data_IF_177202204784
#
_entry.id   IF_177202204784
#
_cell.length_a   1.000
_cell.length_b   1.000
_cell.length_c   1.000
_cell.angle_alpha   90.00
_cell.angle_beta   90.00
_cell.angle_gamma   90.00
#
_symmetry.space_group_name_H-M   'P 1'
#
loop_
_entity.id
_entity.type
_entity.pdbx_description
1 polymer ?
#
# COMPACT_ATOMS: atom_id res chain seq x y z
N UNK A 1 -52.26 -31.94 6.06
CA UNK A 1 -51.66 -30.88 6.60
C UNK A 1 -52.85 -29.40 6.37
N UNK A 2 -53.28 -28.29 7.31
CA UNK A 2 -54.03 -27.60 7.38
C UNK A 2 -53.36 -26.73 5.29
N UNK A 3 -54.28 -26.27 4.79
CA UNK A 3 -53.63 -25.04 3.63
C UNK A 3 -53.44 -24.07 4.01
N UNK A 4 -53.56 -23.27 5.81
CA UNK A 4 -53.08 -22.45 5.73
C UNK A 4 -51.79 -22.94 6.16
N UNK A 5 -51.34 -23.50 6.98
CA UNK A 5 -49.88 -23.85 7.47
C UNK A 5 -49.05 -23.78 6.09
N UNK A 6 -49.28 -24.61 4.96
CA UNK A 6 -48.55 -24.90 3.82
C UNK A 6 -48.20 -23.14 3.32
N UNK A 7 -49.15 -22.39 3.16
CA UNK A 7 -49.08 -20.82 2.73
C UNK A 7 -48.17 -20.27 3.44
N UNK A 8 -48.08 -20.21 4.76
CA UNK A 8 -46.85 -19.59 5.81
C UNK A 8 -45.75 -20.31 5.68
N UNK A 9 -45.50 -21.60 5.43
CA UNK A 9 -44.18 -22.33 4.90
C UNK A 9 -43.76 -21.83 4.32
N UNK A 10 -44.56 -21.70 2.90
CA UNK A 10 -43.69 -21.25 1.60
C UNK A 10 -43.62 -20.17 1.63
N UNK A 11 -44.65 -18.61 2.30
CA UNK A 11 -43.79 -17.86 2.45
C UNK A 11 -42.10 -17.47 2.90
N UNK A 12 -42.16 -17.97 4.45
CA UNK A 12 -41.21 -18.15 4.53
C UNK A 12 -39.68 -18.68 4.29
N UNK A 13 -40.21 -20.02 3.74
CA UNK A 13 -38.80 -20.12 2.63
C UNK A 13 -38.81 -19.34 1.39
N UNK A 14 -39.49 -18.47 0.56
CA UNK A 14 -39.67 -17.25 0.15
C UNK A 14 -38.63 -16.51 0.06
N UNK A 15 -39.13 -15.90 1.68
CA UNK A 15 -38.81 -14.69 2.36
C UNK A 15 -36.85 -15.48 2.69
N UNK A 16 -37.00 -16.46 2.94
CA UNK A 16 -35.43 -16.51 4.05
C UNK A 16 -34.04 -17.04 2.24
N UNK A 17 -35.29 -17.36 0.82
CA UNK A 17 -34.11 -17.74 -0.45
C UNK A 17 -34.42 -15.84 -0.81
N UNK A 18 -35.23 -15.58 -0.77
CA UNK A 18 -34.61 -13.82 -1.15
C UNK A 18 -34.12 -13.39 -0.17
N UNK A 19 -33.88 -13.23 1.05
CA UNK A 19 -32.43 -12.81 2.08
C UNK A 19 -31.56 -13.40 1.28
N UNK A 20 -31.62 -14.62 1.07
CA UNK A 20 -30.28 -15.38 1.18
C UNK A 20 -29.58 -15.46 -0.25
N UNK A 21 -30.13 -15.09 -1.62
CA UNK A 21 -29.80 -14.73 -2.61
C UNK A 21 -29.42 -12.61 -2.81
N UNK A 22 -30.18 -11.83 -2.04
CA UNK A 22 -29.48 -10.73 -1.98
C UNK A 22 -28.14 -10.68 -1.25
N UNK A 23 -28.10 -11.35 -0.26
CA UNK A 23 -26.86 -11.36 0.51
C UNK A 23 -25.76 -12.14 -0.29
N UNK A 24 -26.11 -12.88 -0.83
CA UNK A 24 -24.85 -14.03 -1.83
C UNK A 24 -24.92 -13.10 -3.03
N UNK A 25 -25.81 -12.01 -3.49
CA UNK A 25 -25.27 -10.86 -4.70
C UNK A 25 -24.63 -9.77 -4.47
N UNK A 26 -24.89 -9.58 -2.67
CA UNK A 26 -23.81 -8.53 -2.29
C UNK A 26 -22.51 -9.22 -1.72
N UNK A 27 -22.22 -10.18 -1.86
CA UNK A 27 -20.90 -11.22 -1.49
C UNK A 27 -20.04 -11.38 -2.43
N UNK A 28 -20.68 -12.00 -3.75
CA UNK A 28 -19.96 -11.66 -5.47
C UNK A 28 -19.90 -10.38 -5.84
N UNK A 29 -19.05 -9.71 -5.68
CA UNK A 29 -17.38 -9.49 -6.22
C UNK A 29 -16.33 -8.61 -4.93
N UNK A 30 -15.86 -10.01 -4.96
CA UNK A 30 -14.46 -9.54 -4.40
C UNK A 30 -13.30 -8.52 -5.66
N UNK A 31 -13.54 -7.72 -5.71
CA UNK A 31 -13.12 -7.04 -6.71
C UNK A 31 -11.75 -7.00 -6.40
N UNK A 32 -11.02 -7.58 -7.29
CA UNK A 32 -9.55 -7.79 -6.97
C UNK A 32 -9.17 -6.96 -7.89
N UNK A 33 -7.55 -7.15 -7.62
CA UNK A 33 -6.64 -5.47 -7.82
C UNK A 33 -5.73 -6.58 -8.77
N UNK A 34 -5.16 -5.56 -9.99
CA UNK A 34 -4.04 -6.14 -10.72
C UNK A 34 -2.84 -5.99 -10.41
N UNK A 35 -2.26 -6.63 -10.03
CA UNK A 35 -0.08 -6.27 -9.32
C UNK A 35 -0.07 -5.62 -10.41
N UNK A 36 1.06 -4.34 -10.05
CA UNK A 36 2.01 -3.23 -10.22
C UNK A 36 1.16 -2.39 -11.08
N UNK A 37 -0.36 -2.74 -10.73
CA UNK A 37 -1.27 -1.40 -11.10
C UNK A 37 -1.62 -0.44 -9.91
N UNK A 38 -2.25 0.76 -9.50
CA UNK A 38 -2.83 1.45 -8.95
C UNK A 38 -4.01 1.45 -9.56
N UNK A 39 -5.17 1.37 -8.70
CA UNK A 39 -6.66 1.16 -8.42
C UNK A 39 -7.48 2.70 -7.52
N UNK A 40 -7.81 2.57 -8.48
CA UNK A 40 -9.10 4.08 -7.64
C UNK A 40 -10.04 3.12 -6.52
N UNK A 41 -9.47 3.34 -4.99
CA UNK A 41 -10.62 2.57 -4.40
C UNK A 41 -11.37 3.28 -3.53
N UNK A 42 -11.81 4.51 -3.99
CA UNK A 42 -12.36 5.54 -3.01
C UNK A 42 -12.61 6.64 -4.02
N UNK A 43 -13.40 7.72 -3.80
CA UNK A 43 -14.30 8.97 -4.06
C UNK A 43 -13.65 10.02 -2.84
N UNK A 44 -13.63 9.21 -2.05
CA UNK A 44 -12.96 10.30 -0.81
C UNK A 44 -11.79 10.99 -0.66
N UNK A 45 -11.52 12.17 -0.80
CA UNK A 45 -10.38 12.86 -0.03
C UNK A 45 -10.14 12.47 1.35
N UNK A 46 -8.62 12.21 1.50
CA UNK A 46 -8.21 11.83 2.62
C UNK A 46 -7.29 12.80 2.80
N UNK A 47 -6.63 13.41 1.92
CA UNK A 47 -5.86 14.71 2.10
C UNK A 47 -6.23 15.57 3.15
N UNK A 48 -5.68 16.50 3.81
CA UNK A 48 -5.60 17.88 4.05
C UNK A 48 -6.29 18.68 2.71
N UNK A 49 -7.28 19.58 3.37
CA UNK A 49 -7.64 20.61 2.29
C UNK A 49 -6.62 21.27 1.46
N UNK A 50 -6.59 21.23 0.19
CA UNK A 50 -5.94 21.72 -1.16
C UNK A 50 -4.68 20.51 -0.86
N UNK A 51 -4.84 20.06 -0.31
CA UNK A 51 -3.14 18.77 -0.43
C UNK A 51 -3.38 17.21 -1.06
N UNK A 52 -2.39 17.12 -1.12
CA UNK A 52 -2.50 15.61 -1.97
C UNK A 52 -1.52 14.43 -0.89
N UNK A 53 -1.71 13.59 -0.38
CA UNK A 53 -1.07 12.85 0.83
C UNK A 53 -0.51 11.44 -0.96
N UNK A 54 0.62 11.33 -0.70
CA UNK A 54 1.22 9.87 -0.78
C UNK A 54 1.59 9.43 0.58
N UNK A 55 1.32 8.34 0.53
CA UNK A 55 1.50 7.41 2.03
C UNK A 55 2.23 6.19 1.41
N UNK A 56 3.66 5.71 2.28
CA UNK A 56 3.99 4.50 1.87
C UNK A 56 3.91 3.53 3.48
N UNK A 57 3.48 2.39 3.28
CA UNK A 57 3.53 1.34 4.36
C UNK A 57 4.93 0.30 3.58
N UNK A 58 5.55 0.17 4.40
CA UNK A 58 6.67 -1.00 4.29
C UNK A 58 7.63 -1.50 5.39
N UNK A 59 8.25 -2.02 5.67
CA UNK A 59 9.45 -2.60 6.63
C UNK A 59 10.93 -2.39 6.10
N UNK A 60 11.88 -2.17 7.17
CA UNK A 60 13.00 -2.20 6.95
C UNK A 60 13.87 -3.06 5.95
N UNK A 61 13.37 -3.95 6.15
CA UNK A 61 14.10 -5.37 5.52
C UNK A 61 13.24 -5.60 4.26
N UNK A 62 12.58 -5.25 3.85
CA UNK A 62 11.52 -5.20 2.81
C UNK A 62 12.34 -5.18 1.11
N UNK A 63 12.12 -6.23 0.07
CA UNK A 63 13.17 -6.16 -0.82
C UNK A 63 11.94 -5.61 -1.83
N UNK A 64 10.90 -5.62 -1.71
CA UNK A 64 10.12 -4.74 -2.71
C UNK A 64 9.85 -3.35 -2.33
N UNK A 65 9.82 -3.15 -0.35
CA UNK A 65 10.07 -1.61 -0.33
C UNK A 65 11.38 -0.62 -0.80
N UNK A 66 12.31 -1.46 -0.56
CA UNK A 66 14.00 -1.06 -0.82
C UNK A 66 13.78 -0.51 -2.36
N UNK A 67 13.14 -1.54 -3.53
CA UNK A 67 13.37 -1.08 -4.67
C UNK A 67 12.51 -0.22 -5.20
N UNK A 68 11.27 -0.20 -4.45
CA UNK A 68 10.26 1.08 -4.75
C UNK A 68 10.70 2.56 -3.97
N UNK A 69 11.68 2.23 -3.25
CA UNK A 69 12.11 3.73 -2.64
C UNK A 69 12.56 4.35 -3.74
N UNK A 70 12.98 3.76 -4.52
CA UNK A 70 14.46 4.39 -5.98
C UNK A 70 12.45 5.31 -6.61
N UNK A 71 11.76 5.01 -7.02
CA UNK A 71 10.82 5.39 -7.75
C UNK A 71 10.01 6.39 -7.25
N UNK A 72 9.55 6.14 -5.53
CA UNK A 72 9.16 7.33 -4.79
C UNK A 72 10.44 8.23 -4.75
N UNK A 73 11.59 8.12 -4.24
CA UNK A 73 11.75 9.31 -4.41
C UNK A 73 12.65 10.26 -5.80
N UNK A 74 12.54 9.20 -6.82
CA UNK A 74 12.86 9.80 -8.04
C UNK A 74 11.54 10.86 -8.09
N UNK A 75 10.45 10.21 -7.70
CA UNK A 75 9.31 11.60 -7.95
C UNK A 75 9.11 12.11 -7.34
N UNK A 76 9.25 12.19 -5.73
CA UNK A 76 8.91 13.07 -5.01
C UNK A 76 10.15 14.68 -4.49
N UNK A 77 11.05 13.93 -4.76
CA UNK A 77 12.41 15.25 -5.01
C UNK A 77 12.14 15.84 -5.80
N UNK A 78 10.96 16.44 -6.85
CA UNK A 78 10.04 17.40 -7.23
C UNK A 78 9.55 18.22 -6.25
N UNK A 79 8.71 17.56 -5.48
CA UNK A 79 7.82 18.20 -4.82
C UNK A 79 8.32 18.44 -3.28
N UNK A 80 9.30 18.22 -2.77
CA UNK A 80 10.15 18.48 -1.55
C UNK A 80 11.34 18.19 -1.48
N UNK A 81 11.94 18.44 -0.58
CA UNK A 81 12.83 18.20 0.07
C UNK A 81 13.09 16.94 0.84
N UNK A 82 13.52 15.75 0.65
CA UNK A 82 13.46 14.72 0.91
C UNK A 82 14.80 13.90 1.74
N UNK A 83 14.72 14.07 2.94
CA UNK A 83 15.85 13.24 3.71
C UNK A 83 16.16 11.92 3.92
N UNK A 84 16.89 10.91 3.92
CA UNK A 84 17.33 9.32 3.68
C UNK A 84 18.12 9.15 4.55
N UNK A 85 18.32 7.76 4.28
CA UNK A 85 19.51 6.73 4.65
C UNK A 85 20.08 5.96 3.12
N UNK A 86 20.92 5.74 3.28
CA UNK A 86 20.89 4.35 2.11
C UNK A 86 21.35 3.33 2.75
N UNK A 87 20.21 1.72 2.41
CA UNK A 87 19.84 0.66 3.10
C UNK A 87 19.96 -0.35 2.32
N UNK A 88 20.01 -1.38 2.79
CA UNK A 88 19.63 -2.90 1.81
C UNK A 88 18.96 -3.43 2.80
N UNK A 89 18.04 -4.10 2.10
CA UNK A 89 16.88 -5.40 2.41
C UNK A 89 17.59 -6.04 3.26
N UNK A 90 16.46 -7.12 3.59
CA UNK A 90 16.76 -8.34 4.75
C UNK A 90 17.68 -9.23 4.31
N UNK A 91 19.05 -9.21 4.85
CA UNK A 91 19.72 -10.27 3.95
C UNK A 91 19.87 -11.66 3.87
N UNK A 92 18.68 -11.99 4.82
CA UNK A 92 18.25 -13.69 5.17
C UNK A 92 16.90 -13.89 3.98
N UNK A 93 16.36 -12.66 3.78
CA UNK A 93 15.06 -12.91 2.50
C UNK A 93 15.48 -13.00 1.23
N UNK A 94 14.21 -13.58 0.40
CA UNK A 94 14.70 -13.48 -0.81
C UNK A 94 14.40 -12.38 -1.79
N UNK A 95 14.52 -11.84 -2.46
CA UNK A 95 16.36 -11.02 -3.00
C UNK A 95 16.59 -10.61 -2.02
N UNK A 96 18.13 -11.13 -1.71
CA UNK A 96 18.70 -10.69 -0.64
C UNK A 96 19.36 -8.98 -0.66
N UNK A 97 19.53 -8.61 0.24
CA UNK A 97 20.44 -7.07 -0.02
C UNK A 97 20.14 -6.18 -1.26
N UNK A 98 19.07 -6.43 -1.28
CA UNK A 98 18.16 -5.16 -2.25
C UNK A 98 18.19 -3.56 -1.85
N UNK A 99 19.51 -2.99 -2.59
CA UNK A 99 19.92 -1.79 -2.22
C UNK A 99 18.58 -0.58 -2.43
N UNK A 100 18.08 -0.15 -1.02
CA UNK A 100 17.46 1.05 -0.85
C UNK A 100 17.14 2.24 -0.17
N UNK A 101 16.62 3.24 0.04
CA UNK A 101 16.06 4.18 0.73
C UNK A 101 15.31 4.28 2.02
N UNK A 102 16.25 4.29 3.11
CA UNK A 102 14.73 4.64 4.64
C UNK A 102 14.75 5.98 4.69
N UNK A 103 13.35 6.44 4.13
CA UNK A 103 13.06 8.05 4.47
C UNK A 103 13.06 8.26 5.79
N UNK A 104 13.93 9.40 6.07
CA UNK A 104 13.27 9.78 7.50
C UNK A 104 12.66 11.22 7.58
N UNK A 105 12.39 11.75 6.80
CA UNK A 105 11.93 13.24 6.70
C UNK A 105 11.59 13.60 5.27
N UNK A 106 10.14 14.54 5.05
CA UNK A 106 9.92 15.53 4.12
C UNK A 106 9.73 16.54 4.49
N UNK A 107 10.30 17.53 3.34
CA UNK A 107 9.88 18.98 3.80
C UNK A 107 9.01 19.61 2.36
N UNK A 108 7.90 19.74 2.30
CA UNK A 108 7.40 19.66 1.25
C UNK A 108 7.58 21.25 0.67
N UNK A 109 7.66 21.71 -0.66
CA UNK A 109 7.48 22.67 -0.94
C UNK A 109 6.35 22.90 -2.35
N UNK A 110 5.56 22.07 -1.98
CA UNK A 110 4.50 21.82 -3.06
C UNK A 110 2.92 21.58 -2.19
N UNK A 111 1.81 21.09 -2.62
CA UNK A 111 0.94 20.81 -2.57
C UNK A 111 0.90 19.12 -1.83
N UNK A 112 1.83 18.43 -2.41
CA UNK A 112 2.07 17.03 -1.86
C UNK A 112 2.86 17.02 -0.97
N UNK A 113 1.96 15.98 0.47
CA UNK A 113 3.11 15.40 1.70
C UNK A 113 3.08 13.85 1.23
N UNK A 114 4.18 13.82 1.77
CA UNK A 114 4.66 12.46 1.96
C UNK A 114 4.95 11.69 3.39
N UNK A 115 4.43 10.45 3.40
CA UNK A 115 4.27 9.94 4.73
C UNK A 115 4.93 8.57 4.63
N UNK A 116 5.44 7.99 5.58
CA UNK A 116 6.24 6.66 5.85
C UNK A 116 5.64 6.08 7.09
N UNK A 117 5.54 4.98 7.05
CA UNK A 117 5.19 3.71 8.28
C UNK A 117 6.53 2.59 7.56
N UNK A 118 7.07 2.32 8.42
CA UNK A 118 8.02 0.91 8.59
C UNK A 118 7.35 0.51 9.84
N UNK A 119 7.15 -0.82 9.47
CA UNK A 119 5.82 -1.81 10.58
C UNK A 119 7.07 -2.40 11.66
N UNK A 120 7.96 -3.39 10.65
CA UNK A 120 8.51 -4.38 11.15
C UNK A 120 10.15 -3.69 11.03
N UNK A 121 11.41 -4.35 11.78
CA UNK A 121 12.61 -4.16 12.10
C UNK A 121 13.16 -5.21 10.62
N UNK A 122 14.52 -5.12 10.20
CA UNK A 122 15.23 -5.66 9.14
C UNK A 122 14.65 -7.52 9.00
N UNK A 123 14.55 -7.91 10.19
CA UNK A 123 14.68 -9.27 9.63
C UNK A 123 13.14 -9.84 10.24
N UNK A 124 11.95 -9.03 10.13
CA UNK A 124 10.43 -9.76 10.14
C UNK A 124 10.36 -9.97 11.52
N UNK A 125 11.20 -9.73 12.65
CA UNK A 125 11.10 -10.71 13.70
C UNK A 125 10.94 -9.68 15.03
N UNK A 126 10.98 -8.52 14.66
CA UNK A 126 10.54 -7.32 16.35
C UNK A 126 9.82 -6.45 15.32
N UNK A 127 8.81 -5.52 15.72
CA UNK A 127 8.54 -4.46 15.37
C UNK A 127 9.46 -3.34 15.30
N UNK A 128 8.85 -2.32 14.10
CA UNK A 128 10.11 -1.20 14.09
C UNK A 128 11.43 -0.72 14.92
N UNK A 129 10.70 -0.68 16.00
CA UNK A 129 11.11 -0.57 17.54
C UNK A 129 11.82 -1.37 18.24
N UNK A 130 11.92 -2.41 17.92
CA UNK A 130 12.55 -3.77 18.26
C UNK A 130 12.13 -4.92 19.45
N UNK A 131 10.75 -4.24 19.46
CA UNK A 131 10.09 -5.14 20.19
C UNK A 131 10.07 -6.46 19.84
N UNK A 132 9.84 -7.39 20.06
CA UNK A 132 9.70 -9.01 19.28
C UNK A 132 8.16 -9.18 18.98
N UNK A 133 8.54 -9.93 18.20
CA UNK A 133 6.95 -10.03 17.30
C UNK A 133 6.94 -11.77 16.73
N UNK A 134 6.00 -12.69 17.67
CA UNK A 134 5.86 -14.18 16.89
C UNK A 134 5.56 -13.54 15.72
N UNK A 135 5.95 -15.33 14.52
CA UNK A 135 5.87 -15.14 13.52
C UNK A 135 4.42 -15.06 12.74
N UNK A 136 3.60 -15.75 13.59
CA UNK A 136 2.14 -16.01 13.57
C UNK A 136 1.47 -14.89 14.05
N UNK A 137 1.76 -13.60 14.14
CA UNK A 137 1.39 -12.37 14.93
C UNK A 137 1.54 -11.20 13.93
N UNK A 138 2.51 -11.09 12.99
CA UNK A 138 2.95 -10.44 12.34
C UNK A 138 1.96 -9.44 11.47
N UNK A 139 0.83 -9.97 10.81
CA UNK A 139 0.01 -9.16 10.45
C UNK A 139 -0.97 -8.42 11.43
N UNK A 140 -1.59 -9.39 12.54
CA UNK A 140 -2.09 -8.35 13.59
C UNK A 140 -1.63 -7.72 14.37
N UNK A 141 -0.16 -7.60 14.98
CA UNK A 141 0.75 -6.60 15.34
C UNK A 141 0.90 -5.53 14.37
N UNK A 142 1.29 -5.96 13.21
CA UNK A 142 1.33 -4.95 12.05
C UNK A 142 0.38 -4.09 11.90
N UNK A 143 -1.01 -4.58 11.88
CA UNK A 143 -2.00 -3.64 11.81
C UNK A 143 -2.12 -2.73 12.69
N UNK A 144 -1.87 -3.18 14.48
CA UNK A 144 -2.08 -2.04 15.06
C UNK A 144 -0.53 -1.11 15.14
N UNK A 145 0.53 -1.41 14.62
CA UNK A 145 1.61 -0.27 15.05
C UNK A 145 1.20 0.58 13.21
N UNK A 146 0.90 -0.30 12.22
CA UNK A 146 0.17 1.07 11.17
C UNK A 146 -0.85 1.68 11.47
N UNK A 147 -1.62 1.71 12.26
CA UNK A 147 -2.79 2.50 12.79
C UNK A 147 -2.07 3.47 13.97
N UNK A 148 -1.31 3.14 14.63
CA UNK A 148 -0.30 3.85 15.69
C UNK A 148 0.20 5.36 15.07
N UNK A 149 0.95 4.64 14.10
CA UNK A 149 2.33 5.35 13.59
C UNK A 149 1.04 6.69 12.13
N UNK A 150 0.71 5.89 11.79
CA UNK A 150 -0.74 6.92 10.44
C UNK A 150 -0.96 8.14 11.60
N UNK A 151 -1.67 7.42 13.18
CA UNK A 151 -2.18 8.56 13.79
C UNK A 151 -1.12 9.35 14.38
N UNK A 152 0.03 8.57 14.73
CA UNK A 152 0.71 9.75 15.44
C UNK A 152 1.34 10.98 14.34
N UNK A 153 1.15 10.57 12.97
CA UNK A 153 1.19 11.74 12.13
C UNK A 153 -0.07 12.61 11.68
N UNK A 154 -0.99 11.91 12.36
CA UNK A 154 -2.43 12.86 12.06
C UNK A 154 -2.49 12.59 10.78
N UNK A 155 -2.48 11.59 10.47
CA UNK A 155 -3.27 11.57 9.17
C UNK A 155 -5.13 10.76 9.21
N UNK A 156 -5.52 11.00 8.53
CA UNK A 156 -7.19 10.54 8.50
C UNK A 156 -7.12 9.19 8.87
N UNK A 157 -8.04 7.99 9.82
CA UNK A 157 -7.96 7.03 10.28
C UNK A 157 -7.87 5.65 8.88
N UNK A 158 -8.97 6.20 7.77
CA UNK A 158 -8.98 5.73 6.71
C UNK A 158 -8.23 5.41 6.34
N UNK A 159 -7.40 6.02 6.13
CA UNK A 159 -5.75 6.00 5.54
C UNK A 159 -5.20 4.23 5.83
N UNK A 160 -5.16 4.28 7.07
CA UNK A 160 -4.50 2.83 7.51
C UNK A 160 -5.50 1.83 7.33
N UNK A 161 -6.67 2.23 7.73
CA UNK A 161 -8.35 1.44 7.52
C UNK A 161 -8.10 0.53 5.73
N UNK A 162 -7.83 1.41 5.16
CA UNK A 162 -7.72 1.25 3.25
C UNK A 162 -6.52 0.29 3.25
N UNK A 163 -5.49 0.62 3.57
CA UNK A 163 -4.05 -0.45 3.48
C UNK A 163 -4.54 -1.48 4.38
N UNK A 164 -4.91 -1.85 5.50
CA UNK A 164 -5.20 -3.33 5.77
C UNK A 164 -6.42 -3.57 5.21
N UNK A 165 -7.42 -2.96 4.58
CA UNK A 165 -8.24 -4.09 3.61
C UNK A 165 -7.95 -4.59 2.69
N UNK A 166 -6.52 -3.50 2.02
CA UNK A 166 -5.89 -3.66 0.56
C UNK A 166 -5.35 -4.71 0.90
N UNK A 167 -4.69 -5.22 1.94
CA UNK A 167 -3.50 -5.80 1.92
C UNK A 167 -4.19 -7.14 2.68
N UNK A 168 -5.02 -7.43 3.49
CA UNK A 168 -5.76 -8.44 4.16
C UNK A 168 -6.90 -9.33 3.73
N UNK A 169 -7.42 -7.95 3.32
CA UNK A 169 -8.75 -9.03 2.62
C UNK A 169 -8.68 -8.76 1.19
N UNK A 170 -8.41 -7.64 0.01
CA UNK A 170 -8.63 -7.49 -0.82
C UNK A 170 -7.58 -8.79 -1.93
N UNK A 171 -8.13 -9.85 -2.81
CA UNK A 171 -7.33 -10.46 -3.04
C UNK A 171 -6.41 -9.57 -4.43
N UNK A 172 -5.20 -10.05 -5.02
CA UNK A 172 -4.53 -9.95 -6.06
C UNK A 172 -5.16 -10.61 -6.93
N UNK A 173 -5.59 -10.54 -8.40
CA UNK A 173 -5.80 -11.54 -9.45
C UNK A 173 -4.86 -12.51 -9.70
N UNK A 174 -3.86 -11.86 -9.96
CA UNK A 174 -2.26 -12.54 -10.77
C UNK A 174 -2.52 -14.04 -9.35
N UNK A 175 -2.69 -13.89 -7.65
CA UNK A 175 -2.46 -14.67 -6.70
C UNK A 175 -3.04 -15.40 -6.13
N UNK A 176 -4.20 -15.07 -6.62
CA UNK A 176 -5.86 -15.60 -5.47
C UNK A 176 -6.04 -15.26 -4.29
N UNK A 177 -4.58 -14.52 -4.09
CA UNK A 177 -4.61 -14.59 -2.24
C UNK A 177 -4.17 -12.81 -1.95
N UNK A 178 -4.62 -11.68 -0.95
CA UNK A 178 -4.34 -10.81 -0.66
C UNK A 178 -2.78 -10.22 -0.44
N UNK A 179 -2.37 -9.06 -0.31
CA UNK A 179 -0.82 -9.16 -0.46
C UNK A 179 -0.42 -9.39 1.01
N UNK A 180 -0.53 -9.57 1.97
CA UNK A 180 -0.18 -10.18 3.47
C UNK A 180 -0.09 -11.20 3.49
N UNK A 181 -0.72 -12.16 2.56
CA UNK A 181 -0.88 -14.00 2.33
C UNK A 181 -0.39 -14.46 1.55
N UNK A 182 0.04 -13.77 0.60
CA UNK A 182 0.67 -14.57 -0.84
C UNK A 182 2.02 -14.54 -0.53
N UNK A 183 2.64 -13.83 0.89
CA UNK A 183 4.33 -13.76 1.22
C UNK A 183 4.74 -14.73 2.36
N UNK A 184 5.97 -15.66 2.62
CA UNK A 184 6.00 -16.14 3.39
C UNK A 184 7.34 -15.61 4.50
N UNK A 185 6.70 -15.53 6.13
CA UNK A 185 5.84 -15.52 7.03
C UNK A 185 4.26 -14.99 6.23
N UNK A 186 3.54 -14.88 6.40
CA UNK A 186 2.30 -13.74 6.34
C UNK A 186 2.49 -12.62 7.14
N UNK A 187 2.80 -11.76 6.30
CA UNK A 187 2.78 -10.13 7.21
C UNK A 187 2.32 -8.98 6.38
N UNK A 188 2.25 -8.22 6.74
CA UNK A 188 2.28 -6.62 6.29
C UNK A 188 3.04 -6.25 5.29
N UNK A 189 2.96 -6.21 3.95
CA UNK A 189 4.48 -6.73 2.78
C UNK A 189 4.57 -4.84 2.53
N UNK A 190 3.53 -4.53 1.68
CA UNK A 190 4.10 -3.47 1.03
C UNK A 190 2.69 -2.70 0.56
N UNK A 191 2.62 -1.03 0.77
CA UNK A 191 1.69 -0.08 -0.04
C UNK A 191 1.98 1.12 -0.27
N UNK A 192 1.57 1.41 -1.36
CA UNK A 192 1.31 2.80 -1.71
C UNK A 192 -0.28 3.44 -1.76
N UNK A 193 -0.07 4.31 -1.09
CA UNK A 193 -1.96 4.73 -1.22
C UNK A 193 -1.77 6.38 -1.38
N UNK A 194 -2.28 7.32 -2.54
CA UNK A 194 -2.19 8.27 -3.24
C UNK A 194 -3.87 9.09 -2.72
N UNK A 195 -4.15 9.98 -2.15
CA UNK A 195 -5.08 10.38 -2.26
C UNK A 195 -5.24 12.37 -2.03
N UNK A 196 -6.00 12.84 -2.46
CA UNK A 196 -6.41 13.88 -3.18
C UNK A 196 -7.82 14.31 -3.51
N UNK A 197 -7.88 15.23 -3.80
CA UNK A 197 -9.19 15.75 -4.04
C UNK A 197 -10.37 15.12 -5.48
N UNK A 198 -9.86 14.16 -5.92
CA UNK A 198 -10.67 13.60 -7.62
C UNK A 198 -10.47 12.20 -6.51
N UNK A 199 -10.32 11.79 -5.57
CA UNK A 199 -9.72 10.41 -4.79
C UNK A 199 -9.19 9.87 -4.42
N UNK A 200 -8.92 8.84 -3.90
CA UNK A 200 -8.23 7.75 -3.14
C UNK A 200 -7.72 6.83 -4.30
N UNK A 201 -6.75 6.27 -4.42
CA UNK A 201 -5.89 5.44 -5.19
C UNK A 201 -4.96 3.99 -4.27
N UNK A 202 -4.72 3.04 -4.62
CA UNK A 202 -4.26 2.33 -4.14
C UNK A 202 -3.05 1.23 -4.79
N UNK A 203 -2.01 0.84 -4.10
CA UNK A 203 -1.03 -0.19 -5.07
C UNK A 203 -0.37 -1.52 -3.85
N UNK A 204 -0.55 -2.54 -3.72
CA UNK A 204 -0.09 -3.43 -2.55
C UNK A 204 0.66 -4.28 -3.25
N UNK A 205 1.24 -4.29 -4.57
CA UNK A 205 2.05 -5.39 -5.04
C UNK A 205 3.22 -4.37 -5.57
N UNK A 206 4.52 -4.77 -6.13
CA UNK A 206 5.48 -4.03 -6.60
C UNK A 206 5.56 -3.40 -7.52
N UNK A 207 6.03 -2.08 -7.63
CA UNK A 207 5.92 -1.77 -8.82
C UNK A 207 7.58 -1.57 -9.36
N UNK A 208 8.19 -2.15 -8.92
CA UNK A 208 9.97 -2.48 -9.96
C UNK A 208 10.31 -3.29 -8.90
N UNK A 209 10.54 -4.46 -10.26
CA UNK A 209 11.09 -5.79 -9.78
C UNK A 209 12.33 -5.40 -8.80
N UNK A 210 12.55 -6.38 -7.42
CA UNK A 210 13.66 -5.97 -6.89
C UNK A 210 15.13 -6.47 -7.42
N UNK A 211 14.81 -7.47 -8.31
CA UNK A 211 15.87 -8.21 -8.89
C UNK A 211 16.43 -7.85 -9.65
N UNK A 212 16.27 -6.34 -10.32
CA UNK A 212 17.27 -5.58 -11.47
C UNK A 212 17.81 -5.03 -10.52
N UNK A 213 17.98 -4.97 -9.18
CA UNK A 213 18.66 -3.92 -8.33
C UNK A 213 19.87 -5.26 -7.62
N UNK A 214 19.73 -6.45 -7.92
CA UNK A 214 20.93 -7.10 -7.32
C UNK A 214 22.16 -6.88 -7.75
N UNK A 215 22.85 -7.21 -6.73
CA UNK A 215 24.17 -6.68 -6.68
C UNK A 215 25.02 -5.62 -6.86
N UNK A 216 24.25 -4.51 -6.96
CA UNK A 216 24.41 -2.74 -6.93
C UNK A 216 24.20 -2.32 -5.47
N UNK A 217 25.33 -1.40 -5.14
CA UNK A 217 24.82 -0.67 -4.34
C UNK A 217 24.38 0.45 -3.51
N UNK A 218 23.47 0.73 -2.72
CA UNK A 218 22.43 2.10 -2.72
C UNK A 218 23.27 3.12 -3.32
N UNK A 219 24.55 3.42 -2.98
CA UNK A 219 24.79 4.92 -3.55
C UNK A 219 25.36 4.70 -5.33
N UNK A 220 25.56 3.54 -5.68
CA UNK A 220 25.72 3.52 -7.29
C UNK A 220 24.48 3.24 -8.18
N UNK A 221 23.01 2.79 -7.32
CA UNK A 221 21.56 2.82 -7.75
C UNK A 221 21.35 4.35 -7.80
N UNK A 222 21.80 5.57 -6.38
CA UNK A 222 21.82 6.88 -6.58
C UNK A 222 22.53 7.84 -7.74
N UNK A 223 23.24 7.65 -7.74
CA UNK A 223 24.32 8.04 -8.88
C UNK A 223 23.81 7.98 -10.36
N UNK A 224 22.94 6.97 -10.45
CA UNK A 224 22.90 5.72 -11.74
C UNK A 224 21.17 5.87 -12.48
N UNK A 225 20.26 6.65 -11.10
CA UNK A 225 19.12 6.42 -11.50
C UNK A 225 18.37 6.23 -12.44
N UNK A 226 18.85 7.00 -13.76
CA UNK A 226 18.18 7.36 -15.09
C UNK A 226 18.52 5.73 -15.38
N UNK A 227 19.84 5.20 -15.89
CA UNK A 227 20.08 3.94 -16.17
C UNK A 227 18.50 2.79 -15.83
N UNK A 228 17.85 2.53 -14.94
CA UNK A 228 17.33 1.67 -14.12
C UNK A 228 15.76 2.11 -15.16
N UNK A 229 15.24 1.60 -16.05
CA UNK A 229 14.08 2.28 -16.81
C UNK A 229 13.18 1.62 -16.31
N UNK A 230 12.64 0.76 -15.34
CA UNK A 230 11.80 0.18 -14.53
C UNK A 230 11.63 1.14 -13.08
N UNK A 231 12.43 1.54 -12.35
CA UNK A 231 12.68 2.91 -11.67
C UNK A 231 11.76 4.40 -12.24
N UNK A 232 12.33 4.32 -13.49
CA UNK A 232 11.57 5.67 -13.96
C UNK A 232 10.33 5.69 -14.30
N UNK A 233 9.83 4.01 -15.32
CA UNK A 233 8.60 4.09 -15.57
C UNK A 233 7.72 3.82 -14.11
N UNK A 234 8.11 3.55 -13.10
CA UNK A 234 7.23 3.10 -11.64
C UNK A 234 7.31 4.80 -11.13
N UNK A 235 8.36 5.51 -11.15
CA UNK A 235 8.38 6.96 -10.81
C UNK A 235 7.01 7.60 -11.56
N UNK A 236 7.19 7.11 -13.15
CA UNK A 236 6.44 8.08 -13.71
C UNK A 236 4.30 7.67 -13.66
N UNK A 237 4.90 6.33 -12.84
CA UNK A 237 2.89 5.91 -12.41
C UNK A 237 3.08 6.57 -11.31
N UNK A 238 3.73 6.75 -10.35
CA UNK A 238 3.46 7.39 -9.08
C UNK A 238 2.97 8.73 -9.78
N UNK A 239 3.56 9.61 -10.37
CA UNK A 239 3.47 10.76 -10.89
C UNK A 239 2.18 11.46 -11.70
N UNK A 240 1.94 9.96 -12.23
CA UNK A 240 0.59 9.83 -12.94
C UNK A 240 -0.64 9.98 -11.83
N UNK A 241 -0.33 9.22 -11.22
CA UNK A 241 -1.57 8.83 -10.18
C UNK A 241 -1.36 10.07 -9.14
N UNK A 242 -0.41 10.65 -8.84
CA UNK A 242 -0.33 12.32 -8.15
C UNK A 242 -1.24 13.19 -8.84
N UNK A 243 -1.16 13.34 -10.07
CA UNK A 243 -1.56 14.46 -11.17
C UNK A 243 -3.43 14.14 -10.94
N UNK A 244 -3.36 12.45 -10.67
CA UNK A 244 -5.04 12.16 -11.33
C UNK A 244 -5.67 12.33 -9.69
N UNK A 245 -4.76 12.18 -8.63
CA UNK A 245 -5.52 12.61 -7.08
C UNK A 245 -5.93 14.03 -6.92
N UNK A 246 -4.64 14.72 -7.37
CA UNK A 246 -4.94 15.83 -7.72
C UNK A 246 -6.35 16.65 -8.00
N UNK A 247 -6.44 16.27 -9.67
CA UNK A 247 -7.27 16.42 -10.21
C UNK A 247 -7.79 18.05 -10.25
N UNK A 248 -8.72 18.52 -9.94
CA UNK A 248 -8.23 20.37 -10.23
C UNK A 248 -7.04 21.03 -9.13
N UNK A 249 -6.74 20.64 -8.62
CA UNK A 249 -5.11 20.89 -7.98
C UNK A 249 -4.01 20.61 -8.86
N UNK A 250 -4.32 19.67 -10.20
CA UNK A 250 -2.92 18.93 -10.80
C UNK A 250 -2.25 20.50 -11.36
N UNK A 251 -2.78 21.32 -11.80
CA UNK A 251 -1.57 22.75 -12.44
C UNK A 251 -0.85 22.95 -11.45
N UNK A 252 -1.01 23.00 -10.37
CA UNK A 252 0.14 23.23 -8.81
C UNK A 252 0.60 22.15 -8.26
N UNK A 253 1.10 21.27 -9.22
CA UNK A 253 1.78 20.07 -9.36
C UNK A 253 3.46 20.32 -10.37
N UNK A 254 4.38 20.00 -9.74
CA UNK A 254 5.56 20.14 -10.94
C UNK A 254 5.87 18.81 -12.23
N UNK A 255 5.29 19.38 -13.44
CA UNK A 255 5.53 18.57 -14.35
C UNK A 255 7.37 18.36 -15.14
#
# INVERSE_FOLDING_TARGET
MNRPIIAVIVIVVLVIAFFSIYYISKLSNASTIPAGKFVKISNMDLAPKGEVIVVEQSWYGCPVGAAASWAIYNVLKNYGNITFEFHYSDPDHNPANIPGLIFLNFTPTSIVRFYVAYVYNEYLNASYNGTPIPQNKLVTVGEEILKEEYASMGLNPQVANYIIQYETQVPIQQYGKPSAYYVQPPHLNFAILISGPNGTYIITTPIVNPNILSGYSPQYVYSHLDNFQQIIQASQMIQQVILEAAGPLASECPT
#
